data_IF_004639826164
#
_entry.id   IF_004639826164
#
_cell.length_a   1.000
_cell.length_b   1.000
_cell.length_c   1.000
_cell.angle_alpha   90.00
_cell.angle_beta   90.00
_cell.angle_gamma   90.00
#
_symmetry.space_group_name_H-M   'P 1'
#
loop_
_entity.id
_entity.type
_entity.pdbx_description
1 polymer ?
#
# COMPACT_ATOMS: atom_id res chain seq x y z
N UNK A 1 -7.66 -3.54 26.58
CA UNK A 1 -7.73 -2.19 25.63
C UNK A 1 -7.23 -3.15 24.06
N UNK A 2 -8.13 -2.69 22.89
CA UNK A 2 -7.62 -2.69 21.30
C UNK A 2 -6.56 -1.80 21.21
N UNK A 3 -5.12 -2.04 20.66
CA UNK A 3 -4.66 -0.76 19.95
C UNK A 3 -4.95 -0.31 19.01
N UNK A 4 -5.15 0.51 18.96
CA UNK A 4 -5.46 1.64 17.41
C UNK A 4 -4.36 1.16 15.96
N UNK A 5 -4.83 1.52 15.18
CA UNK A 5 -3.79 1.14 13.74
C UNK A 5 -2.25 2.32 13.59
N UNK A 6 -3.18 3.31 14.03
CA UNK A 6 -1.56 4.39 14.39
C UNK A 6 -0.74 4.49 14.83
N UNK A 7 -0.57 3.17 15.87
CA UNK A 7 0.23 3.33 16.96
C UNK A 7 0.66 1.67 16.91
N UNK A 8 1.48 1.17 15.90
CA UNK A 8 2.10 0.14 16.00
C UNK A 8 3.49 -0.05 16.13
N UNK A 9 4.38 -1.30 15.93
CA UNK A 9 5.99 -1.69 15.66
C UNK A 9 5.72 -1.69 14.08
N UNK A 10 6.79 -1.61 13.41
CA UNK A 10 6.45 -2.61 12.24
C UNK A 10 7.27 -0.88 10.93
N UNK A 11 6.93 -1.15 10.06
CA UNK A 11 7.41 -0.69 8.74
C UNK A 11 5.54 -0.57 7.57
N UNK A 12 6.16 0.65 6.66
CA UNK A 12 5.02 0.93 5.80
C UNK A 12 5.76 1.40 4.66
N UNK A 13 5.52 0.77 3.44
CA UNK A 13 6.35 1.74 2.31
C UNK A 13 5.36 2.50 1.92
N UNK A 14 5.84 3.47 1.83
CA UNK A 14 4.77 5.27 1.74
C UNK A 14 5.42 5.44 0.70
N UNK A 15 5.32 5.90 -0.66
CA UNK A 15 6.19 6.46 -1.75
C UNK A 15 7.16 6.64 -2.26
N UNK A 16 7.66 4.85 -1.77
CA UNK A 16 9.07 4.57 -2.18
C UNK A 16 9.51 4.12 -1.58
N UNK A 17 9.28 4.45 -0.30
CA UNK A 17 10.27 4.47 1.12
C UNK A 17 9.58 3.42 1.90
N UNK A 18 10.34 2.71 2.72
CA UNK A 18 10.12 2.29 3.82
C UNK A 18 9.86 3.37 5.10
N UNK A 19 9.38 3.08 5.74
CA UNK A 19 8.49 4.68 6.87
C UNK A 19 8.28 4.03 8.22
N UNK A 20 8.62 4.04 9.89
CA UNK A 20 8.03 3.94 10.31
C UNK A 20 6.42 3.68 10.88
N UNK A 21 6.11 3.05 11.13
CA UNK A 21 4.35 3.10 11.12
C UNK A 21 4.02 4.15 11.65
N UNK A 22 4.35 4.25 12.57
CA UNK A 22 3.73 5.32 13.26
C UNK A 22 3.80 6.85 12.80
N UNK A 23 4.81 6.77 11.49
CA UNK A 23 5.30 8.61 10.54
C UNK A 23 4.49 7.96 9.55
N UNK A 24 4.04 7.03 9.41
CA UNK A 24 3.14 7.40 8.09
C UNK A 24 2.13 8.07 8.45
N UNK A 25 2.09 9.52 7.98
CA UNK A 25 0.42 10.31 8.35
C UNK A 25 0.11 10.95 7.16
N UNK A 26 -0.48 11.41 6.63
CA UNK A 26 -0.56 11.58 5.43
C UNK A 26 -1.50 13.32 6.20
N UNK A 27 -1.53 14.79 5.12
CA UNK A 27 -2.11 15.56 5.26
C UNK A 27 -3.50 15.70 5.39
N UNK A 28 -4.37 16.55 6.15
CA UNK A 28 -6.09 16.74 6.29
C UNK A 28 -6.55 17.28 4.80
N UNK A 29 -5.74 18.12 4.16
CA UNK A 29 -6.64 18.34 2.91
C UNK A 29 -6.20 17.18 1.86
N UNK A 30 -6.16 16.09 2.18
CA UNK A 30 -5.26 15.42 1.00
C UNK A 30 -6.67 15.08 0.40
N UNK A 31 -6.65 15.24 -1.11
CA UNK A 31 -7.84 14.76 -2.18
C UNK A 31 -8.28 13.84 -1.80
N UNK A 32 -8.08 12.60 -1.76
CA UNK A 32 -8.56 11.44 -1.64
C UNK A 32 -9.43 11.37 -0.35
N UNK A 33 -8.84 12.02 0.63
CA UNK A 33 -9.60 11.93 2.05
C UNK A 33 -10.96 12.56 1.99
N UNK A 34 -10.54 13.61 1.63
CA UNK A 34 -12.45 14.36 0.55
C UNK A 34 -13.02 14.44 -0.40
N UNK A 35 -12.61 13.70 -1.14
CA UNK A 35 -13.10 13.16 -2.89
C UNK A 35 -13.13 11.60 -2.92
N UNK A 36 -12.70 10.69 -1.84
CA UNK A 36 -12.30 9.42 -2.07
C UNK A 36 -11.61 9.07 -3.50
N UNK A 37 -11.03 9.57 -3.38
CA UNK A 37 -10.14 9.26 -5.09
C UNK A 37 -9.14 8.43 -5.10
N UNK A 38 -9.34 7.25 -4.78
CA UNK A 38 -8.46 6.49 -4.19
C UNK A 38 -9.28 4.54 -5.15
N UNK A 39 -7.76 4.14 -5.13
CA UNK A 39 -8.09 2.66 -5.33
C UNK A 39 -7.14 1.55 -4.35
N UNK A 40 -7.38 0.77 -4.06
CA UNK A 40 -6.94 -0.39 -3.46
C UNK A 40 -7.07 -1.97 -4.05
N UNK A 41 -6.04 -2.72 -3.61
CA UNK A 41 -6.20 -4.27 -3.48
C UNK A 41 -6.01 -4.82 -2.15
N UNK A 42 -6.77 -6.08 -2.12
CA UNK A 42 -6.52 -6.67 -0.69
C UNK A 42 -5.91 -8.28 -1.31
N UNK A 43 -4.84 -8.58 -1.08
CA UNK A 43 -3.63 -9.19 -1.09
C UNK A 43 -3.51 -10.51 0.08
N UNK A 44 -3.30 -11.35 -0.13
CA UNK A 44 -3.01 -12.40 0.94
C UNK A 44 -1.53 -13.42 1.09
N UNK A 45 -0.98 -13.15 1.56
CA UNK A 45 0.52 -13.36 2.11
C UNK A 45 0.31 -15.03 2.72
N UNK A 46 0.85 -15.93 1.98
CA UNK A 46 1.34 -17.20 2.94
C UNK A 46 1.96 -17.87 2.88
N UNK A 47 3.09 -17.87 4.00
CA UNK A 47 4.25 -18.74 3.97
C UNK A 47 5.20 -17.97 3.60
N UNK A 48 4.81 -16.42 3.37
CA UNK A 48 6.28 -15.84 2.96
C UNK A 48 5.53 -15.03 1.20
N UNK A 49 4.85 -15.60 0.99
CA UNK A 49 4.87 -15.43 -0.74
C UNK A 49 3.33 -14.91 -0.98
N UNK A 50 3.28 -13.61 -1.62
CA UNK A 50 1.80 -13.19 -1.72
C UNK A 50 1.31 -13.94 -3.00
N UNK A 51 -0.06 -14.54 -2.73
CA UNK A 51 -0.98 -14.87 -3.73
C UNK A 51 -1.41 -14.10 -4.66
N UNK A 52 -1.01 -14.75 -6.16
CA UNK A 52 -1.53 -13.91 -7.18
C UNK A 52 -1.42 -12.36 -7.48
N UNK A 53 -0.17 -12.13 -6.60
CA UNK A 53 0.86 -10.60 -6.28
C UNK A 53 0.72 -9.88 -8.28
N UNK A 54 0.70 -10.33 -8.73
CA UNK A 54 1.24 -9.96 -9.92
C UNK A 54 -0.29 -9.80 -10.78
N UNK A 55 -1.58 -10.48 -10.91
CA UNK A 55 -2.70 -10.39 -11.11
C UNK A 55 -3.44 -9.00 -10.27
N UNK A 56 -2.71 -9.12 -8.48
CA UNK A 56 -3.44 -7.87 -7.75
C UNK A 56 -2.82 -6.37 -8.54
N UNK A 57 -1.59 -6.36 -8.80
CA UNK A 57 -0.78 -5.54 -9.22
C UNK A 57 -1.47 -4.84 -10.43
N UNK A 58 -1.66 -5.87 -11.63
CA UNK A 58 -1.96 -5.30 -12.45
C UNK A 58 -3.40 -5.02 -12.44
N UNK A 59 -4.23 -5.02 -11.73
CA UNK A 59 -5.53 -4.73 -11.49
C UNK A 59 -5.90 -3.75 -10.72
N UNK A 60 -4.66 -3.32 -10.18
CA UNK A 60 -4.58 -1.75 -9.16
C UNK A 60 -3.99 -0.89 -10.16
N UNK A 61 -3.42 -1.30 -11.15
CA UNK A 61 -2.80 -0.20 -12.19
C UNK A 61 -4.03 0.12 -12.84
N UNK A 62 -4.97 -0.72 -12.98
CA UNK A 62 -6.13 -0.59 -14.44
C UNK A 62 -7.25 0.29 -13.40
N UNK A 63 -7.20 0.53 -12.01
CA UNK A 63 -8.27 0.71 -11.68
C UNK A 63 -7.42 2.31 -10.92
N UNK A 64 -6.38 2.33 -11.41
CA UNK A 64 -6.31 3.23 -11.00
C UNK A 64 -5.66 4.76 -12.10
N UNK A 65 -5.80 4.08 -13.15
CA UNK A 65 -5.97 4.69 -14.83
C UNK A 65 -7.71 4.88 -14.99
N UNK A 66 -8.27 3.85 -14.52
CA UNK A 66 -10.25 4.13 -14.80
C UNK A 66 -9.99 5.71 -13.58
N UNK A 67 -9.12 5.59 -12.71
CA UNK A 67 -9.71 7.36 -11.94
C UNK A 67 -9.00 8.60 -12.01
N UNK A 68 -8.25 8.27 -13.57
CA UNK A 68 -7.34 9.45 -14.08
C UNK A 68 -6.13 9.12 -13.23
N UNK A 69 -5.66 8.43 -12.58
CA UNK A 69 -4.44 8.70 -11.65
C UNK A 69 -3.22 8.16 -12.12
N UNK A 70 -2.17 8.44 -12.18
CA UNK A 70 -0.84 7.73 -12.25
C UNK A 70 0.12 7.45 -10.87
N UNK A 71 -0.10 6.20 -11.39
CA UNK A 71 1.06 5.08 -10.34
C UNK A 71 2.27 5.92 -10.57
N UNK A 72 3.28 6.99 -9.74
CA UNK A 72 4.90 7.04 -9.86
C UNK A 72 5.78 5.89 -9.76
N UNK A 73 5.19 4.84 -10.11
CA UNK A 73 6.12 3.58 -10.04
C UNK A 73 5.15 2.52 -10.96
N UNK A 74 6.31 1.60 -11.32
CA UNK A 74 5.93 0.76 -12.43
C UNK A 74 5.33 -0.70 -11.24
N UNK A 75 5.27 -1.56 -12.38
CA UNK A 75 4.31 -2.45 -11.36
C UNK A 75 5.11 -3.43 -11.25
N UNK A 76 6.80 -3.86 -11.36
CA UNK A 76 7.67 -4.25 -11.18
C UNK A 76 8.21 -3.54 -9.72
N UNK A 77 8.23 -2.32 -9.63
CA UNK A 77 8.70 -1.59 -8.47
C UNK A 77 7.39 -2.08 -7.29
N UNK A 78 6.63 -2.08 -7.58
CA UNK A 78 5.19 -2.28 -6.50
C UNK A 78 5.47 -3.10 -6.01
N UNK A 79 5.16 -4.56 -6.85
CA UNK A 79 5.88 -6.03 -7.05
C UNK A 79 6.86 -6.33 -5.62
N UNK A 80 8.32 -5.41 -5.90
CA UNK A 80 9.13 -5.68 -5.24
C UNK A 80 9.02 -5.12 -3.47
N UNK A 81 8.20 -3.61 -3.93
CA UNK A 81 8.09 -3.29 -2.54
C UNK A 81 7.25 -3.76 -1.61
N UNK A 82 6.36 -5.08 -2.09
CA UNK A 82 5.31 -5.85 -1.03
C UNK A 82 5.95 -6.69 -0.64
N UNK A 83 7.20 -7.69 -1.59
CA UNK A 83 8.25 -8.72 -1.09
C UNK A 83 8.76 -7.86 0.22
N UNK A 84 9.67 -6.99 -0.36
CA UNK A 84 10.32 -6.28 0.83
C UNK A 84 9.87 -6.07 1.94
N UNK A 85 8.27 -4.96 2.38
CA UNK A 85 7.51 -5.06 3.33
C UNK A 85 7.07 -6.02 4.46
N UNK A 86 7.11 -7.35 3.54
CA UNK A 86 6.75 -8.14 4.35
C UNK A 86 8.31 -9.15 4.86
N UNK A 87 9.07 -9.29 4.12
CA UNK A 87 10.59 -9.22 4.93
C UNK A 87 10.67 -8.23 6.10
N UNK A 88 10.77 -7.04 5.93
CA UNK A 88 10.79 -6.07 6.65
C UNK A 88 10.19 -6.19 8.06
N UNK A 89 8.84 -6.69 7.95
CA UNK A 89 8.23 -6.53 9.12
C UNK A 89 8.10 -7.91 9.81
N UNK A 90 8.79 -9.30 9.27
CA UNK A 90 9.23 -10.45 9.68
C UNK A 90 8.36 -11.46 10.08
N UNK A 91 7.28 -10.91 8.08
CA UNK A 91 5.95 -11.94 8.26
C UNK A 91 5.87 -12.99 7.64
N UNK A 92 5.14 -13.91 7.99
CA UNK A 92 4.96 -14.89 6.87
C UNK A 92 3.85 -14.90 6.00
N UNK A 93 3.11 -14.70 7.11
CA UNK A 93 1.17 -14.48 6.66
C UNK A 93 0.75 -13.49 7.02
N UNK A 94 0.23 -12.88 6.33
CA UNK A 94 -0.52 -11.19 6.02
C UNK A 94 -1.24 -11.01 5.38
N UNK A 95 -1.81 -9.86 5.97
CA UNK A 95 -2.97 -9.21 4.62
C UNK A 95 -2.11 -7.93 4.09
N UNK A 96 -1.83 -7.62 2.59
CA UNK A 96 -1.11 -6.45 2.15
C UNK A 96 -2.13 -5.78 1.21
N UNK A 97 -2.19 -4.76 1.32
CA UNK A 97 -3.21 -3.65 0.83
C UNK A 97 -2.54 -2.29 -0.09
N UNK A 98 -2.22 -2.88 -1.16
CA UNK A 98 -1.75 -1.20 -1.98
C UNK A 98 -2.75 -0.27 -1.45
N UNK A 99 -2.35 0.99 -2.15
CA UNK A 99 -3.57 1.53 -1.71
C UNK A 99 -3.10 2.75 -2.66
N UNK A 100 -3.56 3.50 -3.46
CA UNK A 100 -3.48 4.81 -4.37
C UNK A 100 -4.09 5.51 -3.84
N UNK A 101 -3.82 7.24 -3.96
CA UNK A 101 -4.92 7.98 -3.73
C UNK A 101 -4.49 9.09 -4.01
N UNK A 102 -5.20 10.41 -4.23
CA UNK A 102 -4.65 11.88 -4.61
C UNK A 102 -4.16 12.61 -3.84
N UNK A 103 -3.10 12.94 -3.81
CA UNK A 103 -2.68 13.71 -2.46
C UNK A 103 -3.35 15.18 -2.42
N UNK A 104 -2.29 16.08 -1.68
CA UNK A 104 -2.47 17.59 -1.22
C UNK A 104 -2.19 18.28 -2.58
N UNK A 105 -1.22 17.97 -3.26
CA UNK A 105 -0.69 18.72 -4.36
C UNK A 105 -1.38 18.89 -5.98
#
# INVERSE_FOLDING_TARGET
MIQGFDNREGKIWLNGKLVEWNDSKIHVLNHGLHYASSVFEGERAYNGKIFKSEEHTQRFFEGAQTMDMEIPFTQSEILNAKKELIISNGLKDAYVRPIAWRGSE
#
